data_IF_089857421169
#
_entry.id   IF_089857421169
#
_cell.length_a   1.000
_cell.length_b   1.000
_cell.length_c   1.000
_cell.angle_alpha   90.00
_cell.angle_beta   90.00
_cell.angle_gamma   90.00
#
_symmetry.space_group_name_H-M   'P 1'
#
loop_
_entity.id
_entity.type
_entity.pdbx_description
1 polymer ?
#
# COMPACT_ATOMS: atom_id res chain seq x y z
N UNK A 1 -25.97 -16.14 -20.57
CA UNK A 1 -25.67 -16.05 -19.17
C UNK A 1 -24.89 -15.04 -19.29
N UNK A 2 -25.19 -13.95 -18.46
CA UNK A 2 -23.89 -12.71 -18.54
C UNK A 2 -23.24 -13.43 -17.23
N UNK A 3 -21.49 -12.93 -17.83
CA UNK A 3 -20.12 -13.69 -16.69
C UNK A 3 -20.62 -12.49 -15.56
N UNK A 4 -20.26 -13.44 -14.61
CA UNK A 4 -19.90 -12.45 -13.30
C UNK A 4 -18.31 -11.92 -13.17
N UNK A 5 -18.42 -11.27 -12.45
CA UNK A 5 -16.98 -10.04 -12.53
C UNK A 5 -16.56 -9.61 -11.25
N UNK A 6 -15.57 -9.14 -11.40
CA UNK A 6 -15.38 -8.27 -10.01
C UNK A 6 -13.70 -7.20 -10.67
N UNK A 7 -13.37 -6.32 -9.92
CA UNK A 7 -11.85 -5.47 -10.59
C UNK A 7 -11.25 -5.61 -9.59
N UNK A 8 -9.80 -5.72 -9.98
CA UNK A 8 -9.04 -5.73 -9.10
C UNK A 8 -8.64 -4.01 -9.17
N UNK A 9 -7.72 -3.44 -7.96
CA UNK A 9 -7.76 -2.03 -7.67
C UNK A 9 -6.30 -1.88 -6.69
N UNK A 10 -5.58 -1.05 -7.42
CA UNK A 10 -4.81 -0.59 -6.27
C UNK A 10 -5.03 0.93 -5.84
N UNK A 11 -5.38 0.69 -4.62
CA UNK A 11 -6.02 2.29 -3.95
C UNK A 11 -5.94 2.54 -2.45
N UNK A 12 -5.66 3.42 -2.35
CA UNK A 12 -5.28 4.14 -0.69
C UNK A 12 -6.26 4.71 -0.25
N UNK A 13 -7.19 4.57 0.87
CA UNK A 13 -7.77 5.48 1.68
C UNK A 13 -7.35 6.44 2.51
N UNK A 14 -7.10 7.63 1.51
CA UNK A 14 -6.39 9.08 1.77
C UNK A 14 -6.88 9.10 3.18
N UNK A 15 -7.78 9.27 3.90
CA UNK A 15 -8.42 9.68 5.38
C UNK A 15 -8.14 8.90 6.09
N UNK A 16 -7.65 7.70 6.06
CA UNK A 16 -7.22 6.69 6.84
C UNK A 16 -6.09 6.69 6.89
N UNK A 17 -4.91 7.27 5.69
CA UNK A 17 -3.74 7.87 6.05
C UNK A 17 -3.60 9.10 6.59
N UNK A 18 -4.06 10.03 6.77
CA UNK A 18 -4.20 10.79 7.33
C UNK A 18 -4.56 10.65 8.44
N UNK A 19 -5.37 9.47 9.02
CA UNK A 19 -5.55 9.40 10.48
C UNK A 19 -4.67 8.65 11.35
N UNK A 20 -4.18 8.16 10.23
CA UNK A 20 -2.14 6.71 11.02
C UNK A 20 -1.41 7.59 10.93
N UNK A 21 -1.41 8.66 10.25
CA UNK A 21 -0.23 10.02 10.51
C UNK A 21 -0.39 10.58 11.78
N UNK A 22 -1.85 11.55 11.45
CA UNK A 22 -2.26 11.98 13.27
C UNK A 22 -2.47 11.24 14.40
N UNK A 23 -2.09 10.08 14.19
CA UNK A 23 -2.45 9.13 15.20
C UNK A 23 -0.54 8.82 15.77
N UNK A 24 0.05 8.54 14.88
CA UNK A 24 1.46 8.59 14.93
C UNK A 24 2.17 10.06 15.64
N UNK A 25 1.75 11.11 14.87
CA UNK A 25 2.45 12.21 15.37
C UNK A 25 1.77 12.07 17.00
N UNK A 26 0.61 12.13 17.57
CA UNK A 26 0.54 12.00 19.22
C UNK A 26 1.26 11.10 19.93
N UNK A 27 1.42 10.10 19.37
CA UNK A 27 2.34 8.70 19.98
C UNK A 27 4.03 9.41 20.06
N UNK A 28 4.44 10.06 18.91
CA UNK A 28 5.40 10.61 19.07
C UNK A 28 5.80 11.52 20.05
N UNK A 29 4.50 12.64 19.89
CA UNK A 29 4.93 13.49 20.82
C UNK A 29 4.83 13.09 22.32
N UNK A 30 4.10 11.95 22.38
CA UNK A 30 4.20 11.13 24.18
C UNK A 30 5.24 10.70 24.65
N UNK A 31 5.69 9.60 23.87
CA UNK A 31 6.40 8.80 24.23
C UNK A 31 7.96 9.67 24.34
N UNK A 32 8.57 8.59 25.28
CA UNK A 32 9.85 9.10 26.46
C UNK A 32 10.79 9.38 25.54
N UNK A 33 10.89 8.21 24.49
CA UNK A 33 11.99 7.54 24.00
C UNK A 33 12.18 8.85 22.49
N UNK A 34 11.62 9.43 22.17
CA UNK A 34 11.21 10.82 21.23
C UNK A 34 11.67 11.97 21.88
N UNK A 35 11.19 12.53 23.21
CA UNK A 35 11.55 13.29 23.85
C UNK A 35 13.01 13.93 23.37
N UNK A 36 13.15 15.20 23.46
CA UNK A 36 14.28 15.82 23.19
C UNK A 36 14.82 15.66 21.45
N UNK A 37 14.33 15.02 20.63
CA UNK A 37 15.24 14.35 19.89
C UNK A 37 14.64 14.80 18.33
N UNK A 38 13.67 15.75 18.53
CA UNK A 38 13.28 16.47 17.37
C UNK A 38 12.11 15.83 16.28
N UNK A 39 11.64 14.48 17.21
CA UNK A 39 10.76 13.89 16.14
C UNK A 39 9.55 14.22 15.55
N UNK A 40 9.33 14.08 14.35
CA UNK A 40 7.99 14.90 13.82
C UNK A 40 7.64 13.92 12.66
N UNK A 41 6.55 13.81 12.39
CA UNK A 41 5.68 13.65 11.21
C UNK A 41 4.48 14.25 10.83
N UNK A 42 4.91 14.47 9.36
CA UNK A 42 3.26 15.29 8.60
C UNK A 42 2.82 14.68 7.69
N UNK A 43 1.79 14.54 6.93
CA UNK A 43 1.36 14.32 5.65
C UNK A 43 1.44 15.36 5.04
N UNK A 44 2.48 15.67 3.99
CA UNK A 44 2.33 16.63 2.98
C UNK A 44 2.04 16.28 1.69
N UNK A 45 0.68 16.43 1.19
CA UNK A 45 0.09 16.31 -0.34
C UNK A 45 0.18 14.40 -0.03
N UNK A 46 1.02 14.36 -1.12
CA UNK A 46 0.81 12.66 -1.06
C UNK A 46 2.39 12.03 -0.83
N UNK A 47 2.46 12.94 0.11
CA UNK A 47 4.30 12.78 0.77
C UNK A 47 3.96 12.23 2.24
N UNK A 48 4.53 11.63 2.78
CA UNK A 48 4.60 11.53 4.55
C UNK A 48 6.46 12.07 4.74
N UNK A 49 6.56 12.98 5.25
CA UNK A 49 7.76 13.38 5.77
C UNK A 49 7.98 13.35 7.23
N UNK A 50 9.19 12.75 7.26
CA UNK A 50 9.69 12.13 8.96
C UNK A 50 10.80 12.99 9.09
N UNK A 51 10.94 13.21 10.37
CA UNK A 51 12.15 14.22 10.87
C UNK A 51 12.78 14.00 12.17
N UNK A 52 13.94 13.61 12.48
CA UNK A 52 14.36 13.72 13.80
C UNK A 52 16.00 13.88 13.37
N UNK A 53 16.87 14.03 14.74
CA UNK A 53 17.85 14.56 15.02
C UNK A 53 19.26 13.22 14.59
N UNK A 54 18.94 11.78 14.42
CA UNK A 54 19.49 11.18 13.90
C UNK A 54 18.81 9.89 13.07
N UNK A 55 19.31 9.12 12.18
CA UNK A 55 18.62 8.40 11.31
C UNK A 55 18.04 7.30 11.79
N UNK A 56 18.57 6.78 12.90
CA UNK A 56 17.58 5.53 13.86
C UNK A 56 16.74 6.20 14.55
N UNK A 57 16.31 7.76 15.09
CA UNK A 57 15.13 8.04 15.06
C UNK A 57 14.06 8.49 14.60
N UNK A 58 14.49 8.58 13.25
CA UNK A 58 13.81 8.48 12.16
C UNK A 58 13.10 7.33 11.63
N UNK A 59 14.54 6.35 11.26
CA UNK A 59 13.65 4.72 11.33
C UNK A 59 12.71 4.50 12.63
N UNK A 60 12.94 4.82 13.79
CA UNK A 60 11.76 4.23 15.01
C UNK A 60 10.47 5.44 14.43
N UNK A 61 10.69 6.70 14.12
CA UNK A 61 9.25 7.05 13.63
C UNK A 61 8.43 6.56 12.52
N UNK A 62 9.06 5.73 11.47
CA UNK A 62 8.61 5.33 10.57
C UNK A 62 8.06 4.03 11.11
N UNK A 63 8.35 3.23 11.73
CA UNK A 63 7.99 2.22 12.28
C UNK A 63 6.80 2.24 12.93
N UNK A 64 6.61 3.37 14.35
CA UNK A 64 5.70 4.02 14.61
C UNK A 64 4.36 4.46 13.45
N UNK A 65 4.70 5.03 12.25
CA UNK A 65 3.98 4.72 11.37
C UNK A 65 3.53 4.06 10.35
N UNK A 66 4.16 2.88 10.24
CA UNK A 66 3.51 1.41 9.57
C UNK A 66 2.53 0.66 10.86
N UNK A 67 3.17 1.07 12.13
CA UNK A 67 2.25 0.40 12.97
C UNK A 67 0.56 0.37 12.97
N UNK A 68 1.06 2.08 13.07
CA UNK A 68 -0.58 2.69 12.76
C UNK A 68 -1.68 2.02 11.39
N UNK A 69 -0.78 2.73 10.31
CA UNK A 69 -1.04 2.38 9.06
C UNK A 69 -2.00 0.75 8.89
N UNK A 70 -0.75 -0.45 9.56
CA UNK A 70 -1.55 -1.97 9.65
C UNK A 70 -2.55 -2.10 10.38
N UNK A 71 -2.44 -0.92 11.80
CA UNK A 71 -3.82 -1.12 12.51
C UNK A 71 -5.33 -0.54 11.87
N UNK A 72 -4.89 0.24 10.91
CA UNK A 72 -5.93 0.69 10.42
C UNK A 72 -6.10 0.61 8.49
N UNK A 73 -5.94 -0.70 8.44
CA UNK A 73 -5.81 -1.80 7.60
C UNK A 73 -5.26 -1.11 6.13
N UNK A 74 -4.19 -0.19 6.58
CA UNK A 74 -3.54 0.38 4.94
C UNK A 74 -2.35 -0.66 4.56
N UNK A 75 -2.76 -1.04 3.61
CA UNK A 75 -0.93 -1.59 3.08
C UNK A 75 -0.19 -1.06 2.99
N UNK A 76 1.20 -1.58 3.71
CA UNK A 76 2.17 -0.85 3.48
C UNK A 76 2.66 -0.56 2.33
N UNK A 77 2.26 -1.40 1.05
CA UNK A 77 2.60 -1.59 -0.17
C UNK A 77 2.46 -0.34 -0.85
N UNK A 78 1.30 0.44 -0.33
CA UNK A 78 1.00 2.09 -0.75
C UNK A 78 2.49 3.25 -0.28
N UNK A 79 3.37 2.25 -0.22
CA UNK A 79 4.29 3.45 0.70
C UNK A 79 5.71 3.28 -0.55
N UNK A 80 6.41 4.04 -0.63
CA UNK A 80 6.96 4.68 -1.77
C UNK A 80 8.24 5.31 -1.36
N UNK A 81 9.43 4.37 -0.76
CA UNK A 81 10.93 5.13 -0.59
C UNK A 81 11.14 4.46 1.46
N UNK A 82 9.88 3.77 1.73
CA UNK A 82 9.95 3.40 3.15
C UNK A 82 11.22 2.73 3.38
N UNK A 83 11.93 2.09 2.22
CA UNK A 83 13.32 1.13 2.54
C UNK A 83 14.50 1.88 2.42
N UNK A 84 14.14 3.24 1.87
CA UNK A 84 15.23 4.28 1.58
C UNK A 84 15.85 4.81 2.90
N UNK A 85 17.28 5.00 2.80
CA UNK A 85 17.74 5.57 4.23
C UNK A 85 17.51 7.07 4.63
N UNK A 86 17.19 7.53 5.47
CA UNK A 86 17.28 9.12 5.76
C UNK A 86 18.53 9.68 5.50
N UNK A 87 18.62 10.93 4.63
CA UNK A 87 19.15 12.00 4.27
C UNK A 87 19.61 13.18 5.63
N UNK A 88 20.84 13.87 5.65
CA UNK A 88 20.99 14.68 6.30
C UNK A 88 20.56 16.13 5.98
N UNK A 89 19.74 16.46 6.78
CA UNK A 89 19.32 17.64 5.87
C UNK A 89 19.11 19.17 6.93
N UNK A 90 20.34 19.76 6.56
CA UNK A 90 20.26 20.81 7.46
C UNK A 90 21.08 20.16 8.88
N UNK A 91 20.57 20.52 10.04
CA UNK A 91 21.02 19.92 11.26
C UNK A 91 20.15 18.48 11.64
N UNK A 92 19.35 17.93 11.05
CA UNK A 92 18.25 17.01 11.11
C UNK A 92 18.29 16.07 10.08
N UNK A 93 17.70 14.60 10.43
CA UNK A 93 17.70 13.64 9.26
C UNK A 93 16.02 13.50 9.02
N UNK A 94 16.19 13.33 7.32
CA UNK A 94 14.70 13.64 7.52
C UNK A 94 14.64 12.18 6.26
N UNK A 95 13.24 11.63 6.25
CA UNK A 95 12.90 11.06 5.21
C UNK A 95 11.48 11.03 4.48
N UNK A 96 11.24 11.33 3.25
CA UNK A 96 10.55 11.20 2.72
C UNK A 96 9.73 10.37 2.02
N UNK A 97 8.36 9.35 2.03
CA UNK A 97 8.03 8.90 1.61
C UNK A 97 6.63 8.92 0.93
N UNK A 98 6.64 8.99 -0.49
CA UNK A 98 5.61 8.43 -1.12
C UNK A 98 4.56 8.01 -0.96
N UNK A 99 3.58 8.19 -1.71
CA UNK A 99 2.22 7.05 -1.49
C UNK A 99 1.96 6.96 -3.05
N UNK A 100 1.48 6.02 -3.14
CA UNK A 100 1.39 5.16 -4.55
C UNK A 100 0.14 4.46 -4.74
N UNK A 101 -0.62 4.77 -5.69
CA UNK A 101 -1.80 3.81 -5.94
C UNK A 101 -1.94 3.39 -7.70
N UNK A 102 -2.90 2.65 -8.11
CA UNK A 102 -3.07 2.37 -9.25
C UNK A 102 -2.19 0.92 -9.66
N UNK A 103 -2.52 0.10 -10.46
CA UNK A 103 -2.08 -1.00 -10.98
C UNK A 103 -1.00 -0.66 -12.57
N UNK A 104 -0.01 -0.58 -12.44
CA UNK A 104 0.55 -0.04 -13.68
C UNK A 104 0.76 -1.40 -14.68
N UNK A 105 1.30 -1.19 -15.95
CA UNK A 105 1.20 -1.87 -17.23
C UNK A 105 1.40 -3.22 -16.95
N UNK A 106 2.86 -2.66 -16.16
CA UNK A 106 3.97 -4.18 -16.18
C UNK A 106 3.14 -4.91 -14.45
N UNK A 107 2.62 -4.36 -13.69
CA UNK A 107 1.97 -5.29 -13.23
C UNK A 107 0.70 -5.84 -13.37
N UNK A 108 -0.49 -5.36 -14.30
CA UNK A 108 -1.36 -5.45 -14.79
C UNK A 108 -0.65 -6.99 -16.29
N UNK A 109 0.11 -6.82 -16.47
CA UNK A 109 0.62 -8.20 -17.10
C UNK A 109 0.94 -8.88 -16.17
N UNK A 110 1.98 -9.03 -15.37
CA UNK A 110 2.20 -10.04 -14.37
C UNK A 110 1.03 -10.42 -13.93
N UNK A 111 0.06 -9.63 -13.27
CA UNK A 111 -1.77 -10.03 -12.64
C UNK A 111 -2.07 -10.99 -13.77
N UNK A 112 -2.02 -10.83 -15.06
CA UNK A 112 -2.93 -11.69 -16.18
C UNK A 112 -2.09 -12.66 -16.18
N UNK A 113 -0.98 -12.92 -16.45
CA UNK A 113 -0.17 -13.98 -16.73
C UNK A 113 -0.22 -15.31 -15.51
N UNK A 114 -0.21 -14.40 -14.22
CA UNK A 114 -0.36 -15.33 -13.39
C UNK A 114 -1.85 -15.95 -13.13
N UNK A 115 -2.65 -15.36 -13.71
CA UNK A 115 -4.26 -15.81 -14.06
C UNK A 115 -4.07 -17.02 -14.65
N UNK A 116 -3.63 -16.62 -15.82
CA UNK A 116 -3.88 -17.42 -17.15
C UNK A 116 -2.91 -18.92 -16.88
N UNK A 117 -1.27 -18.63 -15.85
CA UNK A 117 -0.99 -19.77 -15.60
C UNK A 117 -1.41 -20.80 -14.70
N UNK A 118 -1.56 -20.05 -13.21
CA UNK A 118 -2.08 -20.84 -12.49
C UNK A 118 -3.30 -20.77 -12.09
N UNK A 119 -4.39 -19.76 -12.29
CA UNK A 119 -6.04 -19.63 -12.08
C UNK A 119 -6.43 -20.83 -13.38
N UNK A 120 -8.14 -20.77 -13.04
CA UNK A 120 -8.39 -21.29 -13.29
C UNK A 120 -8.99 -21.08 -15.10
N UNK A 121 -9.25 -21.74 -15.73
CA UNK A 121 -9.18 -21.99 -17.47
C UNK A 121 -10.08 -21.25 -17.52
N UNK A 122 -11.43 -21.11 -17.07
CA UNK A 122 -12.83 -20.13 -17.50
C UNK A 122 -12.17 -18.73 -17.01
N UNK A 123 -11.31 -18.42 -16.85
CA UNK A 123 -11.37 -16.83 -16.44
C UNK A 123 -10.89 -16.30 -17.51
N UNK A 124 -11.15 -15.03 -17.43
CA UNK A 124 -10.40 -14.37 -18.12
C UNK A 124 -10.38 -12.80 -17.55
N UNK A 125 -8.76 -11.92 -18.11
CA UNK A 125 -8.26 -10.94 -17.41
C UNK A 125 -8.40 -9.94 -18.69
N UNK A 126 -8.99 -8.71 -18.09
CA UNK A 126 -9.06 -7.47 -18.90
C UNK A 126 -8.38 -6.27 -18.41
N UNK A 127 -7.34 -5.66 -18.90
CA UNK A 127 -6.23 -4.77 -18.55
C UNK A 127 -7.90 -3.29 -18.60
N UNK A 128 -8.05 -2.62 -18.03
CA UNK A 128 -8.93 -1.47 -18.26
C UNK A 128 -8.02 -0.39 -17.23
N UNK A 129 -7.18 0.51 -17.90
CA UNK A 129 -6.71 1.49 -17.04
C UNK A 129 -5.67 1.26 -16.22
N UNK A 130 -5.62 1.64 -15.15
CA UNK A 130 -5.10 1.23 -13.82
C UNK A 130 -5.74 -0.15 -13.25
N UNK A 131 -6.69 -0.49 -13.71
CA UNK A 131 -7.19 -1.46 -13.35
C UNK A 131 -7.57 -3.26 -13.69
N UNK A 132 -7.74 -3.92 -13.38
CA UNK A 132 -8.22 -5.21 -13.98
C UNK A 132 -9.08 -5.52 -13.65
N UNK A 133 -10.19 -6.04 -14.95
CA UNK A 133 -11.28 -6.80 -14.85
C UNK A 133 -11.00 -7.88 -14.78
N UNK A 134 -11.54 -8.84 -13.84
CA UNK A 134 -11.63 -10.51 -14.41
C UNK A 134 -12.89 -11.35 -14.12
N UNK A 135 -12.93 -11.97 -15.20
CA UNK A 135 -14.45 -12.74 -15.41
C UNK A 135 -14.78 -13.89 -15.39
N UNK A 136 -15.86 -14.65 -15.37
CA UNK A 136 -15.65 -15.67 -15.45
C UNK A 136 -17.32 -16.48 -15.55
N UNK A 137 -18.13 -17.28 -16.16
CA UNK A 137 -18.83 -18.23 -15.82
C UNK A 137 -18.97 -18.09 -14.81
N UNK A 138 -18.45 -18.67 -13.89
CA UNK A 138 -18.07 -19.52 -12.89
C UNK A 138 -18.05 -18.36 -11.43
N UNK A 139 -18.53 -18.36 -10.46
CA UNK A 139 -18.38 -17.84 -9.57
C UNK A 139 -17.41 -18.40 -7.97
N UNK A 140 -16.71 -19.51 -8.07
CA UNK A 140 -16.21 -20.32 -7.84
C UNK A 140 -14.85 -20.17 -8.38
N UNK A 141 -14.76 -19.92 -9.65
CA UNK A 141 -13.20 -19.93 -10.58
C UNK A 141 -13.04 -18.45 -9.81
N UNK A 142 -14.05 -17.42 -10.05
CA UNK A 142 -13.32 -15.88 -9.77
C UNK A 142 -13.08 -15.71 -8.11
N UNK A 143 -13.57 -17.07 -6.96
CA UNK A 143 -13.20 -16.76 -5.63
C UNK A 143 -11.31 -17.64 -5.53
N UNK A 144 -11.26 -18.34 -6.82
CA UNK A 144 -10.15 -19.39 -6.63
C UNK A 144 -8.92 -18.23 -7.01
N UNK A 145 -9.91 -17.31 -8.01
CA UNK A 145 -8.45 -15.94 -8.68
C UNK A 145 -8.09 -14.99 -7.63
N UNK A 146 -8.92 -15.16 -6.97
CA UNK A 146 -8.88 -13.85 -5.35
C UNK A 146 -8.20 -14.38 -4.55
N UNK A 147 -8.18 -15.64 -4.64
CA UNK A 147 -7.11 -16.38 -3.22
C UNK A 147 -6.04 -16.46 -3.55
N UNK A 148 -5.80 -17.31 -4.92
CA UNK A 148 -4.46 -17.00 -5.74
C UNK A 148 -3.77 -15.84 -5.87
N UNK A 149 -4.47 -14.49 -5.72
CA UNK A 149 -3.68 -13.10 -6.20
C UNK A 149 -3.46 -12.95 -3.89
N UNK A 150 -4.57 -12.77 -3.42
CA UNK A 150 -4.31 -12.75 -1.94
C UNK A 150 -3.13 -13.60 -1.63
N UNK A 151 -2.68 -14.44 -1.93
CA UNK A 151 -1.23 -15.72 -1.25
C UNK A 151 0.09 -15.25 -2.36
N UNK A 152 -0.34 -14.43 -3.43
CA UNK A 152 1.05 -14.24 -3.63
C UNK A 152 1.87 -12.93 -3.48
N UNK A 153 2.85 -13.07 -2.32
CA UNK A 153 4.03 -11.96 -2.01
C UNK A 153 4.70 -11.10 -2.60
N UNK A 154 4.41 -11.83 -3.51
CA UNK A 154 5.44 -11.14 -4.99
C UNK A 154 5.47 -9.88 -6.05
N UNK A 155 3.66 -9.84 -5.37
CA UNK A 155 3.25 -8.86 -5.86
C UNK A 155 3.66 -7.69 -5.14
N UNK A 156 3.65 -6.02 -5.88
CA UNK A 156 4.62 -4.90 -5.61
C UNK A 156 3.26 -4.05 -4.94
N UNK A 157 2.50 -4.38 -5.66
CA UNK A 157 1.17 -3.09 -5.14
C UNK A 157 0.27 -4.07 -4.47
N UNK A 158 -0.37 -3.15 -3.82
CA UNK A 158 -1.57 -3.51 -2.34
C UNK A 158 -2.75 -3.71 -3.43
N UNK A 159 -3.41 -4.76 -3.25
CA UNK A 159 -4.83 -5.22 -4.41
C UNK A 159 -5.83 -5.44 -3.49
N UNK A 160 -7.02 -4.83 -4.19
CA UNK A 160 -8.47 -4.85 -3.52
C UNK A 160 -9.36 -4.91 -4.99
N UNK A 161 -10.14 -6.01 -4.28
CA UNK A 161 -11.40 -6.36 -4.80
C UNK A 161 -12.76 -5.64 -5.12
N UNK A 162 -13.28 -5.36 -5.89
CA UNK A 162 -14.44 -4.53 -5.81
C UNK A 162 -15.27 -4.63 -7.05
N UNK A 163 -16.71 -3.70 -7.02
CA UNK A 163 -17.46 -4.03 -8.13
C UNK A 163 -17.62 -5.43 -8.61
N UNK A 164 -18.19 -6.19 -7.72
CA UNK A 164 -19.14 -7.56 -7.57
C UNK A 164 -19.70 -7.36 -8.40
N UNK A 165 -20.30 -8.08 -9.64
CA UNK A 165 -21.22 -7.93 -10.73
C UNK A 165 -21.39 -9.68 -10.76
#
# INVERSE_FOLDING_TARGET
>A
MADSSFDVVSKYDKQEIANAVNTAAKEIANRYDFKGVGASIELSGESIVMKANSEDRVKAVLDVLQTWLIKRKVSLKHLDGADKEPRLSGKEYRLDVGLKEGISQDVAKKLTKLIRDEGPKSVKAQIQGDELRVSSKSKDDLQSVMNLLRGHDDIEVALQFTNYR
#
